data_IF_904584864293
#
_entry.id   IF_904584864293
#
_cell.length_a   1.000
_cell.length_b   1.000
_cell.length_c   1.000
_cell.angle_alpha   90.00
_cell.angle_beta   90.00
_cell.angle_gamma   90.00
#
_symmetry.space_group_name_H-M   'P 1'
#
loop_
_entity.id
_entity.type
_entity.pdbx_description
1 polymer ?
#
# COMPACT_ATOMS: atom_id res chain seq x y z
N UNK A 1 18.42 20.97 -9.54
CA UNK A 1 18.49 19.98 -8.52
C UNK A 1 17.93 18.49 -8.52
N UNK A 2 18.98 17.60 -8.73
CA UNK A 2 17.94 16.23 -8.11
C UNK A 2 16.65 16.53 -7.51
N UNK A 3 15.90 15.89 -8.36
CA UNK A 3 14.33 16.02 -7.45
C UNK A 3 14.18 14.59 -6.82
N UNK A 4 13.73 14.63 -5.86
CA UNK A 4 13.87 13.62 -5.18
C UNK A 4 11.88 12.81 -4.86
N UNK A 5 11.53 11.85 -5.11
CA UNK A 5 10.00 11.20 -4.67
C UNK A 5 10.03 12.11 -3.55
N UNK A 6 10.96 11.09 -2.61
CA UNK A 6 10.77 11.82 -1.24
C UNK A 6 10.57 12.58 -0.31
N UNK A 7 10.74 14.23 -1.19
CA UNK A 7 10.46 15.37 -0.62
C UNK A 7 8.80 15.63 -0.56
N UNK A 8 7.88 14.63 -0.91
CA UNK A 8 6.57 14.85 -1.48
C UNK A 8 6.11 14.02 0.18
N UNK A 9 6.61 13.39 0.56
CA UNK A 9 6.22 12.53 1.69
C UNK A 9 7.14 12.53 2.94
N UNK A 10 7.69 13.67 3.11
CA UNK A 10 9.12 13.26 3.98
C UNK A 10 8.37 14.23 5.40
N UNK A 11 6.94 14.46 5.27
CA UNK A 11 6.68 14.98 6.59
C UNK A 11 5.65 13.94 7.66
N UNK A 12 4.89 13.18 6.16
CA UNK A 12 4.45 12.24 6.81
C UNK A 12 4.73 10.48 7.38
N UNK A 13 6.56 10.40 6.62
CA UNK A 13 7.73 9.76 7.11
C UNK A 13 7.73 8.18 6.41
N UNK A 14 6.54 8.40 5.57
CA UNK A 14 6.10 6.55 4.79
C UNK A 14 5.03 7.50 3.45
N UNK A 15 5.02 6.21 2.87
CA UNK A 15 4.13 6.11 1.70
C UNK A 15 3.87 4.68 1.69
N UNK A 16 2.92 4.50 0.78
CA UNK A 16 2.02 3.42 0.30
C UNK A 16 2.54 2.94 -1.39
N UNK A 17 2.24 1.26 -1.32
CA UNK A 17 2.30 0.17 -2.97
C UNK A 17 1.52 0.24 -2.53
N UNK A 18 0.83 -0.05 -3.90
CA UNK A 18 -0.54 -1.68 -4.52
C UNK A 18 -0.15 -1.80 -5.34
N UNK A 19 0.14 -3.44 -5.25
CA UNK A 19 0.25 -4.02 -6.45
C UNK A 19 -0.67 -5.46 -6.22
N UNK A 20 -0.85 -6.06 -7.41
CA UNK A 20 -1.76 -6.94 -7.91
C UNK A 20 -1.32 -8.31 -7.59
N UNK A 21 -0.50 -8.66 -7.27
CA UNK A 21 0.24 -9.67 -6.75
C UNK A 21 2.21 -9.20 -6.46
N UNK A 22 2.36 -10.11 -5.83
CA UNK A 22 3.69 -10.17 -5.12
C UNK A 22 4.88 -9.57 -6.16
N UNK A 23 4.80 -10.44 -7.04
CA UNK A 23 6.15 -10.44 -8.52
C UNK A 23 6.11 -8.56 -8.53
N UNK A 24 4.91 -8.05 -8.84
CA UNK A 24 5.09 -6.63 -9.15
C UNK A 24 5.87 -5.51 -7.92
N UNK A 25 5.85 -6.12 -6.84
CA UNK A 25 6.98 -5.73 -6.28
C UNK A 25 8.32 -5.62 -6.44
N UNK A 26 9.07 -6.48 -7.40
CA UNK A 26 10.47 -5.82 -8.04
C UNK A 26 10.48 -4.80 -8.87
N UNK A 27 9.51 -3.96 -9.32
CA UNK A 27 9.37 -3.74 -10.07
C UNK A 27 9.93 -2.11 -9.10
N UNK A 28 9.59 -2.11 -7.89
CA UNK A 28 10.35 -1.07 -7.08
C UNK A 28 11.60 -0.92 -7.27
N UNK A 29 12.64 -2.18 -7.93
CA UNK A 29 14.27 -2.15 -7.95
C UNK A 29 14.73 -2.53 -9.44
N UNK A 30 13.31 -2.14 -10.32
CA UNK A 30 13.64 -2.41 -11.70
C UNK A 30 14.66 -0.79 -12.27
N UNK A 31 15.49 -0.73 -12.15
CA UNK A 31 16.24 0.45 -12.49
C UNK A 31 15.96 0.62 -14.29
N UNK A 32 14.96 -0.22 -15.35
CA UNK A 32 14.71 0.17 -16.20
C UNK A 32 13.38 1.33 -16.37
N UNK A 33 12.99 1.47 -15.33
CA UNK A 33 11.66 1.98 -15.37
C UNK A 33 11.86 3.91 -15.36
N UNK A 34 11.31 4.15 -16.37
CA UNK A 34 11.13 5.69 -16.63
C UNK A 34 10.01 6.39 -16.70
N UNK A 35 8.35 5.61 -16.38
CA UNK A 35 7.28 6.52 -15.83
C UNK A 35 6.80 6.14 -14.39
N UNK A 36 6.64 7.24 -13.60
CA UNK A 36 6.31 6.97 -11.97
C UNK A 36 4.97 7.80 -11.92
N UNK A 37 4.05 7.58 -11.32
CA UNK A 37 3.05 8.49 -10.75
C UNK A 37 3.10 7.88 -9.15
N UNK A 38 3.27 9.45 -8.85
CA UNK A 38 2.78 9.64 -7.21
C UNK A 38 1.79 10.23 -6.97
N UNK A 39 0.69 9.80 -6.15
CA UNK A 39 -0.44 9.60 -6.10
C UNK A 39 -1.28 10.35 -4.98
N UNK A 40 -1.33 11.10 -4.87
CA UNK A 40 -1.87 11.47 -3.54
C UNK A 40 -3.60 11.43 -3.05
N UNK A 41 -3.93 10.63 -2.18
CA UNK A 41 -5.24 9.68 -1.96
C UNK A 41 -5.66 10.64 -0.83
N UNK A 42 -6.63 11.33 -1.04
CA UNK A 42 -7.71 12.18 -0.34
C UNK A 42 -9.00 11.20 -0.29
N UNK A 43 -9.01 10.68 0.58
CA UNK A 43 -10.27 9.65 0.85
C UNK A 43 -11.85 10.77 1.27
N UNK A 44 -11.23 11.74 2.72
CA UNK A 44 -12.15 12.58 2.67
C UNK A 44 -13.50 13.44 1.44
N UNK A 45 -11.90 13.76 0.69
CA UNK A 45 -12.56 15.01 -0.41
C UNK A 45 -12.75 13.55 -1.89
N UNK A 46 -12.64 12.36 -1.84
CA UNK A 46 -13.11 11.32 -2.89
C UNK A 46 -12.08 11.62 -3.61
N UNK A 47 -11.12 12.34 -4.17
CA UNK A 47 -10.40 12.72 -5.13
C UNK A 47 -9.02 12.40 -5.13
N UNK A 48 -8.02 11.65 -5.87
CA UNK A 48 -6.79 11.02 -6.46
C UNK A 48 -6.16 12.98 -7.11
N UNK A 49 -5.17 12.96 -6.45
CA UNK A 49 -4.21 13.99 -7.07
C UNK A 49 -2.79 13.25 -7.59
N UNK A 50 -2.73 13.58 -8.71
CA UNK A 50 -0.97 12.43 -9.82
C UNK A 50 -0.65 13.36 -9.82
N UNK A 51 1.06 12.89 -9.57
CA UNK A 51 2.15 13.58 -9.82
C UNK A 51 3.05 12.94 -10.80
N UNK A 52 2.94 13.13 -12.39
CA UNK A 52 3.34 12.24 -13.30
C UNK A 52 4.52 12.42 -13.68
N UNK A 53 5.87 11.60 -13.29
CA UNK A 53 7.01 11.91 -13.29
C UNK A 53 7.59 10.90 -14.65
N UNK A 54 8.53 11.57 -15.52
CA UNK A 54 9.50 10.81 -16.88
C UNK A 54 10.72 11.18 -16.61
N UNK A 55 11.30 10.10 -16.95
CA UNK A 55 12.88 9.68 -17.02
C UNK A 55 13.06 10.47 -18.37
N UNK A 56 13.70 11.49 -18.72
CA UNK A 56 14.48 11.96 -19.53
C UNK A 56 15.85 12.22 -20.19
N UNK A 57 16.55 11.51 -20.55
CA UNK A 57 18.43 11.67 -20.58
C UNK A 57 18.62 11.99 -19.10
N UNK A 58 17.91 10.42 -18.16
CA UNK A 58 19.01 10.26 -16.93
C UNK A 58 18.40 11.03 -15.77
N UNK A 59 17.13 11.86 -16.36
CA UNK A 59 16.94 12.77 -15.30
C UNK A 59 15.00 12.57 -14.91
N UNK A 60 14.97 12.71 -14.00
CA UNK A 60 13.26 12.40 -13.43
C UNK A 60 12.51 13.82 -13.50
N UNK A 61 12.05 13.57 -14.00
CA UNK A 61 11.16 15.24 -14.41
C UNK A 61 9.41 15.24 -14.12
N UNK A 62 8.88 16.34 -13.43
CA UNK A 62 7.56 16.50 -13.18
C UNK A 62 6.83 16.57 -14.48
N UNK A 63 6.13 15.85 -15.40
CA UNK A 63 5.66 16.32 -16.53
C UNK A 63 4.26 16.41 -16.60
N UNK A 64 3.56 16.56 -15.45
CA UNK A 64 2.11 16.32 -15.93
C UNK A 64 1.27 16.35 -13.74
N UNK A 65 0.10 17.17 -13.33
CA UNK A 65 -0.80 17.22 -12.35
C UNK A 65 -1.26 16.96 -12.48
N UNK A 66 -2.80 16.06 -12.57
CA UNK A 66 -3.76 15.99 -12.73
C UNK A 66 -5.23 15.42 -11.50
N UNK A 67 -6.01 15.89 -11.38
CA UNK A 67 -7.13 15.79 -10.48
C UNK A 67 -8.05 14.38 -11.14
N UNK A 68 -8.44 13.48 -10.69
CA UNK A 68 -9.31 12.32 -10.72
C UNK A 68 -10.18 12.27 -9.59
N UNK A 69 -11.33 12.18 -10.17
CA UNK A 69 -12.40 11.09 -8.56
C UNK A 69 -11.94 10.12 -8.50
N UNK A 70 -11.74 9.20 -7.21
CA UNK A 70 -11.11 8.44 -6.67
C UNK A 70 -12.29 6.99 -7.09
N UNK A 71 -13.45 7.39 -7.80
CA UNK A 71 -14.24 6.18 -8.19
C UNK A 71 -13.68 5.89 -9.99
N UNK A 72 -12.70 6.76 -10.33
CA UNK A 72 -12.00 6.31 -11.71
C UNK A 72 -10.60 5.84 -11.66
N UNK A 73 -9.83 6.00 -10.30
CA UNK A 73 -8.98 5.15 -9.93
C UNK A 73 -8.58 3.43 -10.46
N UNK A 74 -7.64 2.89 -10.51
CA UNK A 74 -7.60 1.79 -11.04
C UNK A 74 -7.65 0.77 -9.92
N UNK A 75 -7.57 1.33 -8.68
CA UNK A 75 -7.54 0.78 -7.29
C UNK A 75 -9.17 0.93 -6.83
N UNK A 76 -10.16 1.50 -7.30
CA UNK A 76 -11.11 1.92 -6.93
C UNK A 76 -12.02 1.43 -5.92
N UNK A 77 -12.36 0.06 -5.95
CA UNK A 77 -13.02 -0.72 -5.26
C UNK A 77 -12.05 -1.27 -3.97
N UNK A 78 -11.02 -1.74 -3.85
CA UNK A 78 -10.02 -1.65 -3.16
C UNK A 78 -9.91 -0.39 -2.13
N UNK A 79 -9.94 0.80 -2.50
CA UNK A 79 -9.62 2.47 -1.70
C UNK A 79 -10.84 2.26 -1.04
N UNK A 80 -12.04 1.75 -1.58
CA UNK A 80 -13.50 2.23 -0.89
C UNK A 80 -13.63 1.63 0.01
N UNK A 81 -13.08 0.29 0.21
CA UNK A 81 -13.11 -1.04 0.92
C UNK A 81 -11.97 -0.05 1.71
N UNK A 82 -11.11 -0.20 1.34
CA UNK A 82 -9.74 0.29 2.60
C UNK A 82 -10.19 1.36 3.10
N UNK A 83 -10.64 2.41 2.83
CA UNK A 83 -11.25 3.56 4.21
C UNK A 83 -11.90 3.19 5.38
N UNK A 84 -12.29 2.29 4.59
CA UNK A 84 -13.56 2.24 5.99
C UNK A 84 -12.38 0.89 6.87
N UNK A 85 -12.05 0.29 6.45
CA UNK A 85 -10.80 -0.59 7.46
C UNK A 85 -9.35 -0.14 7.61
N UNK A 86 -9.49 1.01 7.46
CA UNK A 86 -8.14 1.68 8.24
C UNK A 86 -8.33 2.28 9.19
N UNK A 87 -9.75 2.79 9.17
CA UNK A 87 -10.72 3.62 10.65
C UNK A 87 -11.12 2.85 11.48
N UNK A 88 -11.85 1.96 11.25
CA UNK A 88 -13.25 1.02 12.17
C UNK A 88 -12.08 -0.61 12.29
N UNK A 89 -12.10 -0.61 13.52
CA UNK A 89 -11.28 -1.36 14.60
C UNK A 89 -12.51 -2.69 14.11
N UNK A 90 -13.79 -2.60 14.11
CA UNK A 90 -14.73 -3.74 14.34
C UNK A 90 -14.86 -4.29 13.07
N UNK A 91 -14.86 -3.39 11.74
CA UNK A 91 -15.09 -3.62 10.49
C UNK A 91 -13.40 -4.22 9.93
N UNK A 92 -12.09 -4.25 10.65
CA UNK A 92 -11.27 -4.84 10.46
C UNK A 92 -11.42 -6.29 10.97
N UNK A 93 -11.96 -6.38 12.13
CA UNK A 93 -11.85 -7.78 12.38
C UNK A 93 -13.31 -8.47 11.90
N UNK A 94 -14.07 -7.83 10.77
CA UNK A 94 -15.35 -8.90 10.81
C UNK A 94 -14.87 -8.99 8.88
N UNK A 95 -13.69 -8.22 8.36
CA UNK A 95 -13.00 -8.06 7.02
C UNK A 95 -11.70 -9.29 7.53
N UNK A 96 -11.94 -10.33 7.51
CA UNK A 96 -10.52 -11.40 7.69
C UNK A 96 -11.14 -12.25 7.49
N UNK A 97 -10.22 -13.61 6.66
CA UNK A 97 -10.40 -14.82 6.62
C UNK A 97 -10.21 -15.60 8.15
N UNK A 98 -10.90 -16.61 8.23
CA UNK A 98 -11.00 -16.94 8.85
C UNK A 98 -9.98 -17.70 9.94
N UNK A 99 -8.22 -17.65 9.09
CA UNK A 99 -7.09 -17.56 9.46
C UNK A 99 -6.41 -16.26 9.03
N UNK A 100 -5.66 -16.01 9.12
CA UNK A 100 -4.79 -15.11 8.79
C UNK A 100 -3.37 -14.94 9.13
N UNK A 101 -2.85 -15.61 7.99
CA UNK A 101 -1.35 -15.58 7.99
C UNK A 101 -0.68 -14.01 8.49
N UNK A 102 0.36 -14.55 9.62
CA UNK A 102 1.44 -13.64 9.91
C UNK A 102 2.45 -13.78 9.66
N UNK A 103 3.67 -12.88 9.47
CA UNK A 103 5.09 -13.09 9.80
C UNK A 103 5.09 -11.74 10.74
N UNK A 104 6.38 -11.64 11.80
CA UNK A 104 6.81 -10.78 12.17
C UNK A 104 8.14 -10.95 12.92
N UNK A 105 8.92 -10.12 13.40
CA UNK A 105 10.40 -10.30 13.79
C UNK A 105 10.36 -10.82 14.68
N UNK A 106 11.39 -12.01 14.74
CA UNK A 106 11.73 -12.81 16.03
C UNK A 106 12.21 -12.04 17.21
N UNK A 107 11.38 -11.71 18.53
CA UNK A 107 12.12 -10.74 19.52
C UNK A 107 13.22 -11.46 20.02
N UNK A 108 13.72 -12.63 20.11
CA UNK A 108 14.84 -13.70 20.65
C UNK A 108 15.82 -13.48 19.81
N UNK A 109 15.53 -13.47 18.50
CA UNK A 109 16.33 -13.10 17.61
C UNK A 109 16.71 -12.37 16.20
N UNK A 110 17.31 -11.20 16.13
CA UNK A 110 17.07 -10.20 15.48
C UNK A 110 17.09 -10.22 13.83
N UNK A 111 17.90 -11.62 13.15
CA UNK A 111 18.21 -12.09 12.03
C UNK A 111 16.98 -12.93 11.40
N UNK A 112 15.89 -13.33 12.72
CA UNK A 112 14.51 -14.86 12.03
C UNK A 112 12.93 -14.17 12.33
N UNK A 113 12.58 -14.46 11.76
CA UNK A 113 11.13 -14.09 12.03
C UNK A 113 9.90 -15.32 12.22
N UNK A 114 8.98 -14.92 13.12
CA UNK A 114 7.89 -15.66 13.04
C UNK A 114 6.91 -15.71 12.50
N UNK A 115 6.30 -16.99 11.46
CA UNK A 115 5.17 -17.23 10.93
C UNK A 115 3.93 -17.93 11.63
N UNK A 116 3.22 -17.76 11.87
CA UNK A 116 2.19 -18.70 12.38
C UNK A 116 0.76 -17.97 11.60
N UNK A 117 -0.54 -18.63 12.35
CA UNK A 117 -2.16 -17.92 12.01
C UNK A 117 -2.44 -17.13 13.02
N UNK A 118 -3.16 -16.25 12.69
CA UNK A 118 -4.13 -15.94 13.82
C UNK A 118 -5.55 -16.03 13.32
N UNK A 119 -6.48 -15.77 14.46
CA UNK A 119 -7.75 -16.06 14.23
C UNK A 119 -8.40 -14.41 14.32
N UNK A 120 -9.33 -13.67 13.58
CA UNK A 120 -9.71 -12.72 13.53
C UNK A 120 -9.64 -11.69 14.90
N UNK A 121 -10.28 -12.39 16.03
CA UNK A 121 -10.35 -11.66 17.47
C UNK A 121 -9.03 -11.64 17.80
N UNK A 122 -7.83 -12.39 17.29
CA UNK A 122 -6.39 -11.44 18.22
C UNK A 122 -6.22 -10.34 17.10
N UNK A 123 -6.86 -10.07 16.48
CA UNK A 123 -6.28 -8.76 15.81
C UNK A 123 -5.58 -7.58 16.66
N UNK A 124 -6.55 -7.41 17.58
CA UNK A 124 -5.96 -6.03 18.48
C UNK A 124 -4.19 -6.30 18.81
N UNK A 125 -3.81 -7.44 19.21
CA UNK A 125 -2.64 -8.32 19.87
C UNK A 125 -1.39 -8.01 18.89
N UNK A 126 -2.22 -8.55 17.78
CA UNK A 126 -0.91 -8.74 16.43
C UNK A 126 -1.28 -7.61 15.34
N UNK A 127 -2.05 -6.55 14.99
CA UNK A 127 -2.16 -6.29 14.09
C UNK A 127 -0.62 -5.07 13.71
N UNK A 128 -0.48 -4.49 12.21
CA UNK A 128 0.83 -3.59 12.55
C UNK A 128 0.34 -1.90 13.57
N UNK A 129 1.69 -1.67 14.11
CA UNK A 129 1.68 -0.57 14.53
C UNK A 129 0.91 0.81 13.87
N UNK A 130 1.14 1.16 12.46
CA UNK A 130 0.93 1.66 11.49
C UNK A 130 -0.01 1.06 10.42
N UNK A 131 -1.59 1.71 10.54
CA UNK A 131 -2.36 1.55 9.15
C UNK A 131 -2.46 2.91 8.68
N UNK A 132 -2.11 3.12 7.22
CA UNK A 132 -2.60 4.35 7.05
C UNK A 132 -3.95 4.70 7.45
N UNK A 133 -3.94 6.08 7.13
CA UNK A 133 -5.92 6.93 6.67
C UNK A 133 -5.62 8.01 6.82
N UNK A 134 -6.72 8.13 6.54
CA UNK A 134 -7.01 9.80 5.46
C UNK A 134 -6.33 10.48 4.20
N UNK A 135 -4.90 10.82 4.61
CA UNK A 135 -4.56 10.61 3.30
C UNK A 135 -3.73 10.04 2.83
N UNK A 136 -3.44 9.13 1.69
CA UNK A 136 -2.27 8.61 1.22
C UNK A 136 -1.80 8.95 0.44
N UNK A 137 0.11 8.75 0.03
CA UNK A 137 0.91 8.95 -0.67
C UNK A 137 1.09 7.68 -1.29
N UNK A 138 0.86 7.40 -2.40
CA UNK A 138 0.51 5.59 -3.05
C UNK A 138 1.58 6.36 -4.54
N UNK A 139 2.40 5.62 -4.33
CA UNK A 139 3.65 5.36 -5.67
C UNK A 139 3.49 4.17 -6.69
N UNK A 140 3.45 4.65 -8.19
CA UNK A 140 3.00 3.51 -8.89
C UNK A 140 4.12 3.17 -9.84
N UNK A 141 4.64 2.22 -10.02
CA UNK A 141 5.75 1.98 -10.57
C UNK A 141 5.57 2.01 -11.95
N UNK A 142 4.56 1.46 -12.87
CA UNK A 142 4.11 1.32 -14.23
C UNK A 142 4.09 0.03 -14.05
N UNK A 143 3.07 -0.69 -13.10
CA UNK A 143 2.66 -1.63 -13.22
C UNK A 143 1.08 -1.90 -14.08
N UNK A 144 0.89 -2.69 -15.08
CA UNK A 144 -0.35 -2.87 -15.32
C UNK A 144 -1.43 -3.57 -14.36
N UNK A 145 -2.11 -2.80 -14.10
CA UNK A 145 -3.87 -2.96 -13.77
C UNK A 145 -4.32 -4.38 -14.67
N UNK A 146 -4.77 -5.12 -13.93
CA UNK A 146 -5.96 -5.64 -14.48
C UNK A 146 -7.37 -5.52 -13.30
N UNK A 147 -8.40 -6.15 -13.77
CA UNK A 147 -9.64 -6.30 -12.45
C UNK A 147 -9.08 -6.89 -11.98
N UNK A 148 -8.40 -7.07 -10.66
CA UNK A 148 -7.87 -7.94 -9.75
C UNK A 148 -8.69 -8.01 -8.40
N UNK A 149 -8.50 -9.50 -7.94
CA UNK A 149 -9.46 -9.52 -6.76
C UNK A 149 -8.55 -10.26 -5.81
N UNK A 150 -7.37 -9.54 -5.87
CA UNK A 150 -6.29 -9.88 -5.13
C UNK A 150 -5.47 -8.59 -4.79
N UNK A 151 -4.91 -7.42 -3.76
CA UNK A 151 -3.93 -6.73 -3.38
C UNK A 151 -3.41 -7.31 -2.29
N UNK A 152 -1.78 -6.36 -2.80
CA UNK A 152 -0.93 -6.68 -2.09
C UNK A 152 -0.66 -4.81 -1.71
N UNK A 153 -0.62 -4.47 0.13
CA UNK A 153 -0.75 -3.36 -0.30
C UNK A 153 0.54 -3.05 0.92
N UNK A 154 1.25 -2.29 0.46
CA UNK A 154 2.78 -1.91 1.57
C UNK A 154 2.63 -0.90 2.07
N UNK A 155 3.34 -0.54 2.88
CA UNK A 155 3.80 0.40 3.86
C UNK A 155 5.10 0.80 4.05
N UNK A 156 6.09 1.34 3.12
CA UNK A 156 7.16 1.51 3.78
C UNK A 156 7.40 3.22 4.30
N UNK A 157 8.50 2.84 5.65
CA UNK A 157 9.08 4.43 5.82
C UNK A 157 9.98 4.58 5.30
N UNK A 158 10.80 6.03 5.26
CA UNK A 158 11.74 7.11 5.08
C UNK A 158 12.51 6.50 5.98
N UNK A 159 13.87 6.33 5.66
CA UNK A 159 14.69 5.94 5.80
C UNK A 159 15.07 5.36 7.87
N UNK A 160 13.76 4.72 7.72
CA UNK A 160 13.33 4.08 9.43
C UNK A 160 13.05 2.92 9.58
N UNK A 161 13.47 1.98 8.43
CA UNK A 161 13.26 0.64 7.92
C UNK A 161 11.94 0.17 8.06
N UNK A 162 10.62 0.84 8.40
CA UNK A 162 9.37 0.19 8.40
C UNK A 162 9.13 -0.54 7.19
N UNK A 163 7.96 -1.36 7.16
CA UNK A 163 7.63 -2.32 5.80
C UNK A 163 6.87 -3.34 6.59
N UNK A 164 5.69 -2.77 6.04
CA UNK A 164 4.48 -3.35 6.40
C UNK A 164 3.61 -4.13 5.23
N UNK A 165 3.16 -5.15 5.34
CA UNK A 165 2.42 -6.06 3.90
C UNK A 165 1.23 -6.29 3.96
N UNK A 166 0.42 -6.31 3.75
CA UNK A 166 -1.16 -6.70 4.18
C UNK A 166 -1.87 -7.56 2.51
N UNK A 167 -2.34 -8.56 2.79
CA UNK A 167 -2.65 -9.49 1.06
C UNK A 167 -4.09 -9.05 1.42
N UNK A 168 -4.71 -8.64 0.63
CA UNK A 168 -6.14 -8.68 0.65
C UNK A 168 -6.54 -9.03 -0.67
N UNK A 169 -7.63 -10.13 -0.35
CA UNK A 169 -8.60 -11.31 -1.38
C UNK A 169 -10.24 -10.36 -1.17
N UNK A 170 -10.18 -9.93 -2.87
CA UNK A 170 -12.16 -10.32 -2.69
C UNK A 170 -12.76 -11.64 -3.04
N UNK A 171 -13.59 -11.98 -2.09
CA UNK A 171 -14.22 -13.26 -2.20
C UNK A 171 -15.54 -12.90 -1.92
N UNK A 172 -16.76 -13.42 -3.16
CA UNK A 172 -18.30 -13.04 -3.08
C UNK A 172 -18.61 -11.74 -2.79
N UNK A 173 -18.13 -10.42 -3.65
CA UNK A 173 -17.85 -9.12 -3.77
C UNK A 173 -17.37 -8.58 -2.15
N UNK A 174 -16.67 -9.29 -1.57
CA UNK A 174 -16.13 -8.69 -0.31
C UNK A 174 -14.41 -8.49 -0.40
N UNK A 175 -13.52 -7.66 0.36
CA UNK A 175 -12.61 -7.69 0.00
C UNK A 175 -12.37 -8.29 1.81
N UNK A 176 -11.22 -9.11 1.87
CA UNK A 176 -10.87 -10.10 2.93
C UNK A 176 -9.39 -9.89 3.25
N UNK A 177 -8.66 -9.76 4.42
CA UNK A 177 -7.17 -9.34 4.62
C UNK A 177 -6.92 -11.11 5.23
N UNK A 178 -5.97 -11.74 4.11
CA UNK A 178 -5.78 -12.82 4.51
C UNK A 178 -4.01 -13.44 4.83
N UNK A 179 -3.29 -12.36 4.72
CA UNK A 179 -2.19 -11.97 5.17
C UNK A 179 -1.61 -10.94 5.59
N UNK A 180 -0.65 -10.95 6.57
CA UNK A 180 0.34 -9.47 7.20
C UNK A 180 1.59 -9.81 7.11
N UNK A 181 2.45 -8.69 7.17
CA UNK A 181 3.98 -8.96 8.00
C UNK A 181 4.17 -7.46 8.45
N UNK A 182 4.67 -7.34 9.12
CA UNK A 182 5.51 -6.21 9.87
C UNK A 182 6.59 -6.76 10.33
#
# INVERSE_FOLDING_TARGET
GKWKMEHFFMRQGYYTLIFDNKKQINLVKDTTISHVVVEKIFFKKKTVQQFVFDRKNGEWMLTAIEYKPIFQNMNASFLKFYEKFSRDSLFQINSMAEEVKFTTPDPDDDFSSITGNMMPEQWPDFKPGLIPTGTLYNIIYGQKYSESTRKVFMVRGIANGLEIEMVFRRRSGKWLLTEFSC
#
